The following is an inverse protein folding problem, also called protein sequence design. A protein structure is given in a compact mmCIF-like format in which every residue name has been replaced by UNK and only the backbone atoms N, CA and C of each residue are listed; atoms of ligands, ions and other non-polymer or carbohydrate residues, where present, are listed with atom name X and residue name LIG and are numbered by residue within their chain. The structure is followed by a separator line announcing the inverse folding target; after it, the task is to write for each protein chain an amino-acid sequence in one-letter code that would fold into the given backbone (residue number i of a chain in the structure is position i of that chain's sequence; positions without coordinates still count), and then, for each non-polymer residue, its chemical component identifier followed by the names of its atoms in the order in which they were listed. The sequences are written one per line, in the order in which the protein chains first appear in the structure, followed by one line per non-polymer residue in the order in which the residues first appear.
data_IF_250771537482
#
_entry.id   IF_250771537482
#
_cell.length_a   1.000
_cell.length_b   1.000
_cell.length_c   1.000
_cell.angle_alpha   90.00
_cell.angle_beta   90.00
_cell.angle_gamma   90.00
#
_symmetry.space_group_name_H-M   'P 1'
#
loop_
_entity.id
_entity.type
_entity.pdbx_description
1 polymer ?
#
# COMPACT_ATOMS: atom_id res chain seq x y z
N UNK A 1 10.34 11.93 8.04
CA UNK A 1 9.80 11.92 9.78
C UNK A 1 11.16 10.98 10.74
N UNK A 2 11.65 12.32 11.10
CA UNK A 2 13.15 11.86 11.83
C UNK A 2 13.24 11.15 12.71
N UNK A 3 13.80 10.21 13.50
CA UNK A 3 13.94 9.33 14.92
C UNK A 3 15.34 9.67 15.48
N UNK A 4 15.45 9.11 16.70
CA UNK A 4 16.72 9.07 17.65
C UNK A 4 17.13 7.76 17.94
N UNK A 5 16.96 6.95 16.47
CA UNK A 5 17.64 5.54 16.34
C UNK A 5 17.96 5.20 14.72
N UNK A 6 18.39 4.74 14.53
CA UNK A 6 18.49 4.32 13.19
C UNK A 6 17.59 3.35 12.64
N UNK A 7 16.94 4.26 12.19
CA UNK A 7 15.57 3.26 11.36
C UNK A 7 16.11 2.42 10.21
N UNK A 8 16.74 2.53 9.36
CA UNK A 8 17.63 1.28 8.54
C UNK A 8 18.24 0.20 9.15
N UNK A 9 18.64 0.25 10.06
CA UNK A 9 18.68 -0.62 10.84
C UNK A 9 17.62 -1.37 11.53
N UNK A 10 16.42 -0.73 12.55
CA UNK A 10 15.50 -1.00 12.57
C UNK A 10 14.61 -1.85 11.98
N UNK A 11 14.51 -1.25 10.65
CA UNK A 11 13.36 -1.93 9.91
C UNK A 11 14.17 -3.00 9.18
N UNK A 12 15.28 -3.33 9.19
CA UNK A 12 16.12 -4.68 8.38
C UNK A 12 16.19 -3.64 6.47
N UNK A 13 16.22 -2.77 6.48
CA UNK A 13 16.25 -2.35 5.14
C UNK A 13 17.52 -2.88 3.96
N UNK A 14 17.54 -3.15 3.17
CA UNK A 14 18.15 -3.61 1.62
C UNK A 14 19.13 -2.28 2.02
N UNK A 15 20.20 -2.84 0.61
CA UNK A 15 21.09 -1.17 0.57
C UNK A 15 20.76 -0.27 -0.12
N UNK A 16 19.15 -0.38 -0.80
CA UNK A 16 18.60 1.39 -0.99
C UNK A 16 17.81 1.64 -0.35
N UNK A 17 17.58 1.39 1.18
CA UNK A 17 16.95 1.90 2.23
C UNK A 17 15.54 1.21 1.78
N UNK A 18 15.24 0.32 1.62
CA UNK A 18 13.67 -0.62 1.38
C UNK A 18 13.62 -1.42 2.35
N UNK A 19 12.41 -1.46 2.92
CA UNK A 19 11.74 -2.50 3.81
C UNK A 19 10.56 -2.98 3.73
N UNK A 20 10.56 -4.27 3.69
CA UNK A 20 9.38 -4.84 3.84
C UNK A 20 8.83 -5.52 5.17
N UNK A 21 7.64 -5.29 5.57
CA UNK A 21 7.04 -5.63 6.76
C UNK A 21 6.02 -6.51 6.53
N UNK A 22 5.70 -7.46 7.26
CA UNK A 22 4.25 -8.22 7.31
C UNK A 22 3.99 -8.76 8.78
N UNK A 23 2.34 -8.37 8.48
CA UNK A 23 1.42 -7.57 9.80
C UNK A 23 1.78 -9.50 10.44
N UNK A 24 1.39 -10.25 9.61
CA UNK A 24 1.20 -12.12 10.36
C UNK A 24 2.65 -12.52 10.89
N UNK A 25 3.75 -11.89 10.79
CA UNK A 25 5.03 -12.41 10.88
C UNK A 25 6.09 -11.13 11.82
N UNK A 26 5.60 -10.59 12.97
CA UNK A 26 5.97 -10.03 13.25
C UNK A 26 7.49 -10.33 14.57
N UNK A 27 7.23 -12.32 14.64
CA UNK A 27 8.07 -12.52 15.19
C UNK A 27 9.57 -12.83 14.27
N UNK A 28 9.41 -12.17 12.74
CA UNK A 28 10.33 -11.97 11.86
C UNK A 28 11.59 -10.54 12.22
N UNK A 29 10.94 -9.76 13.23
CA UNK A 29 11.18 -8.54 13.72
C UNK A 29 12.41 -8.75 15.03
N UNK A 30 13.93 -8.55 14.72
CA UNK A 30 14.68 -8.26 15.87
C UNK A 30 14.11 -8.20 16.96
N UNK A 31 14.29 -9.28 18.15
CA UNK A 31 13.26 -8.84 19.26
C UNK A 31 14.09 -7.46 19.60
N UNK A 32 15.11 -7.38 19.51
CA UNK A 32 15.68 -6.03 20.10
C UNK A 32 15.09 -4.51 19.51
N UNK A 33 14.61 -4.86 18.20
CA UNK A 33 13.96 -3.23 17.41
C UNK A 33 12.67 -3.82 17.30
N UNK A 34 11.76 -4.44 17.85
CA UNK A 34 10.23 -4.64 17.80
C UNK A 34 9.80 -2.79 18.88
N UNK A 35 10.15 -2.86 19.27
CA UNK A 35 9.97 -1.19 20.08
C UNK A 35 9.69 -0.11 19.04
N UNK A 36 11.25 -0.20 18.31
CA UNK A 36 11.50 0.88 17.15
C UNK A 36 10.29 1.01 16.05
N UNK A 37 10.53 -0.48 15.89
CA UNK A 37 8.91 -0.62 14.87
C UNK A 37 8.05 -0.28 14.65
N UNK A 38 7.24 -0.54 16.43
CA UNK A 38 5.95 -0.05 16.44
C UNK A 38 5.96 1.35 16.84
N UNK A 39 7.30 2.21 17.25
CA UNK A 39 7.01 3.59 17.02
C UNK A 39 7.07 4.04 15.37
N UNK A 40 7.84 3.54 14.89
CA UNK A 40 7.59 3.84 13.28
C UNK A 40 6.30 3.65 12.57
N UNK A 41 5.75 2.78 12.78
CA UNK A 41 4.45 2.11 12.62
C UNK A 41 3.20 3.57 13.05
N UNK A 42 3.48 3.66 14.39
CA UNK A 42 2.63 4.10 14.92
C UNK A 42 2.70 5.97 14.26
N UNK A 43 3.97 6.70 14.30
CA UNK A 43 4.08 7.47 14.32
C UNK A 43 3.53 7.85 12.58
N UNK A 44 4.53 7.06 11.86
CA UNK A 44 3.87 7.45 10.12
C UNK A 44 2.06 7.03 9.97
N UNK A 45 1.67 6.59 10.60
CA UNK A 45 0.52 5.92 10.80
C UNK A 45 -0.84 7.46 11.26
N UNK A 46 -0.18 7.92 11.68
CA UNK A 46 -0.69 9.01 12.53
C UNK A 46 -0.27 10.32 11.71
N UNK A 47 0.75 10.51 11.24
CA UNK A 47 1.29 11.45 10.10
C UNK A 47 0.57 11.27 9.06
N UNK A 48 0.17 10.32 8.34
CA UNK A 48 -0.64 9.45 7.03
C UNK A 48 -2.07 9.94 7.27
N UNK A 49 -2.90 10.00 8.45
CA UNK A 49 -4.02 10.21 8.64
C UNK A 49 -4.39 11.90 9.24
N UNK A 50 -3.49 12.15 9.62
CA UNK A 50 -3.31 14.28 9.73
C UNK A 50 -3.42 14.57 8.49
N UNK A 51 -2.48 13.82 7.27
CA UNK A 51 -2.25 14.19 5.82
C UNK A 51 -3.16 14.26 5.16
N UNK A 52 -3.87 13.31 5.41
CA UNK A 52 -5.57 12.77 4.66
C UNK A 52 -7.04 13.25 4.92
N UNK A 53 -6.56 14.23 6.45
CA UNK A 53 -7.49 14.68 7.28
C UNK A 53 -8.75 13.58 7.54
N UNK A 54 -8.09 12.08 8.23
CA UNK A 54 -9.16 11.29 8.43
C UNK A 54 -9.44 11.20 10.22
N UNK A 55 -10.47 10.83 10.45
CA UNK A 55 -10.91 10.77 11.53
C UNK A 55 -10.73 9.59 12.68
N UNK A 56 -9.84 8.78 12.11
CA UNK A 56 -9.11 7.95 12.41
C UNK A 56 -8.01 7.25 12.06
N UNK A 57 -6.98 7.19 12.82
CA UNK A 57 -5.86 6.08 12.34
C UNK A 57 -6.29 4.54 11.68
N UNK A 58 -5.82 4.53 10.18
CA UNK A 58 -5.69 4.03 9.35
C UNK A 58 -4.41 2.52 9.52
N UNK A 59 -3.42 2.63 10.32
CA UNK A 59 -1.85 2.49 9.80
C UNK A 59 -1.68 2.91 11.57
N UNK A 60 -1.50 1.80 12.07
CA UNK A 60 -0.96 1.39 13.54
C UNK A 60 -0.09 0.36 13.32
N UNK A 61 0.57 0.35 14.39
CA UNK A 61 1.74 -1.03 15.07
C UNK A 61 0.60 -2.17 15.67
N UNK A 62 -0.60 -2.15 16.27
CA UNK A 62 -1.38 -2.97 16.59
C UNK A 62 -2.34 -3.47 15.85
N UNK A 63 -2.77 -2.53 14.82
CA UNK A 63 -4.02 -2.92 13.57
C UNK A 63 -3.08 -3.78 12.54
N UNK A 64 -1.62 -3.08 12.64
CA UNK A 64 -0.88 -4.16 11.53
C UNK A 64 -0.41 -5.51 11.60
N UNK A 65 0.00 -5.80 13.03
CA UNK A 65 0.33 -6.86 13.73
C UNK A 65 -0.58 -7.90 13.66
N UNK A 66 -2.09 -7.59 13.93
CA UNK A 66 -2.69 -8.34 13.71
C UNK A 66 -3.57 -8.82 12.50
N UNK A 67 -3.11 -8.40 11.54
CA UNK A 67 -3.45 -8.35 10.29
C UNK A 67 -2.36 -9.49 9.04
N UNK A 68 -2.76 -9.43 8.43
CA UNK A 68 -2.46 -10.16 6.80
C UNK A 68 -1.23 -9.16 5.80
N UNK A 69 -1.37 -7.86 6.18
CA UNK A 69 -1.18 -6.99 5.64
C UNK A 69 0.26 -6.73 5.17
N UNK A 70 1.03 -6.12 3.99
CA UNK A 70 2.31 -5.66 4.04
C UNK A 70 2.51 -4.37 4.06
N UNK A 71 3.85 -3.62 4.40
CA UNK A 71 3.97 -2.13 4.41
C UNK A 71 5.17 -2.45 3.67
N UNK A 72 5.61 -2.02 2.94
CA UNK A 72 7.01 -1.40 2.55
C UNK A 72 7.13 -0.20 2.63
N UNK A 73 8.22 0.11 3.48
CA UNK A 73 8.89 1.16 4.08
C UNK A 73 9.90 1.92 3.18
N UNK A 74 10.15 3.20 2.91
CA UNK A 74 11.65 3.56 2.69
C UNK A 74 11.83 4.63 3.83
N UNK A 75 13.67 4.12 4.14
CA UNK A 75 14.40 4.96 5.26
C UNK A 75 15.42 5.78 4.77
N UNK A 76 16.20 6.11 5.27
CA UNK A 76 17.78 6.89 5.22
C UNK A 76 17.66 7.69 6.63
N UNK A 77 19.10 6.48 6.88
CA UNK A 77 19.60 6.71 7.97
C UNK A 77 18.60 6.39 9.47
N UNK A 78 18.41 7.70 10.30
CA UNK A 78 17.25 7.98 11.55
C UNK A 78 15.91 8.40 10.70
N UNK A 79 15.58 8.56 9.46
CA UNK A 79 14.63 8.95 8.92
C UNK A 79 13.66 7.64 7.99
N UNK A 80 12.45 8.07 8.31
CA UNK A 80 11.32 7.04 7.32
C UNK A 80 10.54 8.34 6.50
N UNK A 81 11.26 8.07 5.00
CA UNK A 81 10.55 8.87 3.78
C UNK A 81 9.17 8.71 3.58
N UNK A 82 8.73 7.26 3.68
CA UNK A 82 6.97 7.42 3.21
C UNK A 82 7.03 5.62 3.18
N UNK A 83 5.81 5.34 3.68
CA UNK A 83 5.48 3.63 3.16
C UNK A 83 4.18 3.71 2.36
N UNK A 84 3.94 2.50 1.38
CA UNK A 84 3.08 1.88 1.32
C UNK A 84 2.38 0.55 2.20
N UNK A 85 1.33 0.47 2.17
CA UNK A 85 0.56 -0.43 3.17
C UNK A 85 -0.55 -1.13 2.22
N UNK A 86 -0.44 -2.17 1.75
CA UNK A 86 -1.03 -3.32 0.79
C UNK A 86 -1.97 -4.53 1.65
N UNK A 87 -2.69 -4.93 0.94
CA UNK A 87 -3.20 -6.28 1.73
C UNK A 87 -4.67 -6.70 0.63
N UNK A 88 -4.54 -7.92 0.48
CA UNK A 88 -5.83 -8.58 -0.51
C UNK A 88 -7.03 -8.27 0.45
N UNK A 89 -8.22 -8.29 -0.44
CA UNK A 89 -9.67 -8.41 0.23
C UNK A 89 -10.35 -8.64 -0.90
N UNK A 90 -11.32 -9.43 -0.38
CA UNK A 90 -12.76 -10.05 -1.49
C UNK A 90 -13.71 -8.89 -1.52
N UNK A 91 -13.62 -8.12 -2.32
CA UNK A 91 -14.55 -7.03 -2.98
C UNK A 91 -15.34 -8.16 -3.83
N UNK A 92 -16.89 -6.55 -3.69
CA UNK A 92 -17.64 -7.36 -4.45
C UNK A 92 -17.67 -5.58 -5.18
N UNK A 93 -17.41 -5.62 -7.04
CA UNK A 93 -17.22 -4.63 -7.78
C UNK A 93 -18.27 -4.51 -8.80
N UNK A 94 -18.34 -3.26 -8.86
CA UNK A 94 -19.05 -2.98 -10.38
C UNK A 94 -18.65 -2.84 -11.33
N UNK A 95 -18.76 -3.21 -12.93
CA UNK A 95 -18.30 -2.85 -14.03
C UNK A 95 -18.81 -1.64 -14.64
N UNK A 96 -18.01 -1.06 -15.66
CA UNK A 96 -19.15 -0.03 -16.56
C UNK A 96 -21.00 -0.62 -16.33
N UNK A 97 -21.46 -1.88 -17.06
CA UNK A 97 -22.61 -2.33 -17.28
C UNK A 97 -23.21 -2.46 -16.01
N UNK A 98 -22.59 -1.80 -15.15
CA UNK A 98 -23.68 -1.89 -13.39
C UNK A 98 -23.28 -3.50 -13.01
N UNK A 99 -22.90 -4.91 -13.44
CA UNK A 99 -22.72 -5.42 -13.01
C UNK A 99 -22.16 -5.87 -11.99
N UNK A 100 -22.34 -7.13 -11.11
CA UNK A 100 -21.15 -6.69 -9.76
C UNK A 100 -20.53 -8.05 -9.90
N UNK A 101 -19.59 -8.10 -9.85
CA UNK A 101 -18.25 -8.95 -9.26
C UNK A 101 -17.81 -9.37 -8.62
N UNK A 102 -17.41 -10.70 -7.77
CA UNK A 102 -16.52 -10.95 -6.61
C UNK A 102 -15.22 -10.95 -7.17
N UNK A 103 -14.56 -10.32 -6.37
CA UNK A 103 -12.97 -10.62 -6.86
C UNK A 103 -12.15 -10.07 -5.45
N UNK A 104 -10.90 -11.09 -6.09
CA UNK A 104 -9.89 -10.94 -4.85
C UNK A 104 -8.24 -10.82 -5.53
N UNK A 105 -8.53 -9.43 -4.67
CA UNK A 105 -7.64 -8.92 -5.69
C UNK A 105 -6.46 -7.81 -4.72
N UNK A 106 -5.71 -7.22 -4.92
CA UNK A 106 -4.63 -6.55 -3.99
C UNK A 106 -4.90 -4.91 -3.87
N UNK A 107 -4.84 -4.58 -2.51
CA UNK A 107 -5.60 -3.64 -2.48
C UNK A 107 -4.68 -2.59 -2.11
N UNK A 108 -4.46 -0.88 -2.44
CA UNK A 108 -3.93 -0.17 -1.47
C UNK A 108 -4.42 0.27 -0.42
N UNK A 109 -4.38 0.40 0.55
CA UNK A 109 -4.86 0.53 2.09
C UNK A 109 -4.70 2.02 2.81
N UNK A 110 -3.15 2.12 2.12
CA UNK A 110 -2.31 3.39 2.83
C UNK A 110 -0.54 4.13 1.72
N UNK A 111 -0.92 5.05 1.43
CA UNK A 111 -0.09 5.74 1.04
C UNK A 111 0.55 6.81 1.44
N UNK A 112 1.59 6.89 2.08
CA UNK A 112 2.19 8.10 2.42
C UNK A 112 3.28 8.36 2.51
N UNK A 113 3.87 9.72 1.86
CA UNK A 113 5.47 10.58 2.10
C UNK A 113 5.77 11.54 2.81
N UNK A 114 6.58 11.31 3.52
CA UNK A 114 6.73 12.78 4.52
C UNK A 114 6.61 14.10 3.90
N UNK A 115 6.02 15.02 4.34
CA UNK A 115 5.91 16.60 3.83
C UNK A 115 7.77 16.98 3.25
N UNK A 116 8.55 16.65 3.94
CA UNK A 116 10.10 17.43 3.78
C UNK A 116 10.33 16.39 2.55
N UNK A 117 9.96 15.30 2.13
CA UNK A 117 10.57 14.66 1.35
C UNK A 117 9.60 14.33 -0.29
N UNK A 118 8.57 14.78 -0.20
CA UNK A 118 7.48 14.76 -1.02
C UNK A 118 8.36 15.78 -2.53
N UNK A 119 8.09 15.58 -3.51
CA UNK A 119 8.35 15.69 -4.84
C UNK A 119 9.79 15.37 -5.41
N UNK A 120 10.35 14.86 -4.73
CA UNK A 120 11.71 13.99 -4.20
C UNK A 120 11.91 12.30 -5.41
N UNK A 121 10.62 12.34 -5.99
CA UNK A 121 10.33 10.97 -6.40
C UNK A 121 10.49 9.63 -5.48
N UNK A 122 10.54 10.39 -4.41
CA UNK A 122 10.01 9.06 -3.24
C UNK A 122 8.88 8.30 -3.45
N UNK A 123 7.49 8.55 -3.29
CA UNK A 123 6.67 7.84 -3.76
C UNK A 123 6.57 7.26 -5.10
N UNK A 124 7.04 7.44 -6.16
CA UNK A 124 7.16 6.57 -7.38
C UNK A 124 8.29 5.25 -6.85
N UNK A 125 9.49 5.74 -5.92
CA UNK A 125 10.28 4.71 -6.09
C UNK A 125 9.43 3.45 -5.42
N UNK A 126 9.00 4.09 -4.17
CA UNK A 126 8.19 3.17 -3.14
C UNK A 126 7.42 2.63 -3.95
N UNK A 127 6.35 2.68 -5.08
CA UNK A 127 5.24 2.36 -5.69
C UNK A 127 5.69 1.68 -6.58
N UNK A 128 7.33 1.48 -7.63
CA UNK A 128 7.78 0.77 -7.95
C UNK A 128 7.79 -0.26 -7.31
N UNK A 129 8.77 0.08 -6.35
CA UNK A 129 9.37 -1.56 -5.61
C UNK A 129 8.18 -2.18 -5.05
N UNK A 130 7.16 -1.55 -4.15
CA UNK A 130 5.68 -2.24 -4.19
C UNK A 130 5.04 -3.26 -5.37
N UNK A 131 5.45 -2.92 -6.54
CA UNK A 131 4.69 -3.44 -7.59
C UNK A 131 5.46 -4.73 -7.64
N UNK A 132 6.80 -4.32 -8.05
CA UNK A 132 7.62 -5.23 -8.53
C UNK A 132 7.68 -6.49 -7.73
N UNK A 133 7.74 -6.44 -6.16
CA UNK A 133 7.55 -7.52 -5.39
C UNK A 133 6.58 -8.02 -5.44
N UNK A 134 5.24 -7.76 -5.52
CA UNK A 134 3.78 -8.25 -5.69
C UNK A 134 3.43 -8.79 -7.20
N UNK A 135 4.69 -8.51 -7.95
CA UNK A 135 4.34 -8.91 -9.47
C UNK A 135 2.60 -8.70 -10.08
N UNK A 136 2.70 -7.23 -9.71
CA UNK A 136 1.69 -6.23 -9.76
C UNK A 136 1.49 -5.34 -10.75
N UNK A 137 0.89 -4.97 -11.68
CA UNK A 137 0.88 -3.55 -12.68
C UNK A 137 -0.49 -2.50 -11.93
N UNK A 138 -0.28 -1.23 -11.86
CA UNK A 138 -1.37 -0.84 -11.18
C UNK A 138 -2.94 -0.30 -11.41
N UNK A 139 -3.00 -1.30 -12.69
CA UNK A 139 -4.30 -1.49 -13.21
C UNK A 139 -5.01 -2.75 -12.60
N UNK A 140 -4.61 -3.45 -12.24
CA UNK A 140 -4.83 -4.62 -11.01
C UNK A 140 -5.42 -4.17 -9.72
N UNK A 141 -4.64 -3.44 -9.59
CA UNK A 141 -5.47 -3.28 -7.98
C UNK A 141 -6.42 -2.34 -7.80
N UNK A 142 -7.33 -2.70 -6.40
CA UNK A 142 -8.01 -1.69 -6.26
C UNK A 142 -7.66 -0.82 -5.00
N UNK A 143 -7.97 0.44 -4.95
CA UNK A 143 -7.28 1.48 -4.28
C UNK A 143 -8.33 1.90 -2.99
N UNK A 144 -7.71 1.66 -1.62
CA UNK A 144 -9.01 2.42 -0.98
C UNK A 144 -9.21 3.51 -0.62
N UNK A 145 -10.00 4.47 -0.59
CA UNK A 145 -10.45 5.60 -0.03
C UNK A 145 -9.74 6.64 -1.09
N UNK A 146 -8.72 6.50 -2.09
CA UNK A 146 -7.50 7.13 -2.72
C UNK A 146 -7.94 8.66 -2.42
N UNK A 147 -7.14 9.24 -2.28
CA UNK A 147 -7.11 10.81 -1.90
C UNK A 147 -7.08 11.42 -3.87
N UNK A 148 -6.97 12.50 -3.49
CA UNK A 148 -7.09 13.60 -5.09
C UNK A 148 -5.50 13.28 -5.31
N UNK A 149 -4.69 13.41 -4.20
CA UNK A 149 -3.21 13.78 -4.24
C UNK A 149 -2.60 11.84 -5.14
N UNK A 150 -3.35 11.22 -4.48
CA UNK A 150 -2.78 9.72 -5.01
C UNK A 150 -3.40 9.24 -6.34
N UNK A 151 -4.57 9.65 -6.64
CA UNK A 151 -5.00 9.70 -7.68
C UNK A 151 -4.61 10.56 -9.08
N UNK A 152 -4.16 11.78 -8.41
CA UNK A 152 -3.18 12.72 -9.54
C UNK A 152 -1.91 11.83 -9.73
N UNK A 153 -1.24 11.27 -8.73
CA UNK A 153 -0.16 10.25 -8.49
C UNK A 153 -0.47 9.42 -9.48
N UNK A 154 -1.13 8.29 -9.65
CA UNK A 154 -1.44 7.20 -10.58
C UNK A 154 -1.47 7.79 -12.07
N UNK A 155 -2.64 9.01 -11.80
CA UNK A 155 -2.38 9.57 -13.83
C UNK A 155 -1.11 10.20 -14.18
N UNK A 156 0.08 11.06 -13.80
CA UNK A 156 1.10 11.28 -13.57
C UNK A 156 2.37 10.31 -14.00
N UNK A 157 2.30 9.20 -13.29
CA UNK A 157 3.40 7.91 -13.29
C UNK A 157 3.08 6.60 -14.42
N UNK A 158 1.85 6.88 -14.53
CA UNK A 158 0.92 5.57 -14.82
C UNK A 158 -0.04 5.62 -15.93
N UNK A 159 -0.78 7.01 -16.27
CA UNK A 159 -1.40 7.38 -17.10
C UNK A 159 -2.99 7.14 -16.92
N UNK A 160 -3.09 6.80 -15.52
CA UNK A 160 -4.47 5.96 -14.85
C UNK A 160 -5.22 7.38 -14.50
N UNK A 161 -6.34 7.62 -15.49
CA UNK A 161 -7.02 8.65 -15.53
C UNK A 161 -8.45 8.38 -15.35
N UNK A 162 -8.62 7.02 -16.16
CA UNK A 162 -10.37 6.54 -16.30
C UNK A 162 -10.42 5.47 -15.51
N UNK A 163 -10.60 5.96 -14.11
CA UNK A 163 -11.45 5.13 -13.24
C UNK A 163 -12.49 5.02 -12.64
N UNK A 164 -12.81 3.81 -12.29
CA UNK A 164 -14.68 3.10 -11.81
C UNK A 164 -14.84 3.33 -10.13
N UNK A 165 -15.45 4.31 -9.98
CA UNK A 165 -15.44 4.72 -8.49
C UNK A 165 -16.43 3.74 -7.95
N UNK A 166 -16.74 3.09 -6.93
CA UNK A 166 -17.17 1.69 -5.91
C UNK A 166 -18.03 2.27 -4.82
N UNK A 167 -19.21 2.00 -4.65
CA UNK A 167 -20.63 1.98 -3.55
C UNK A 167 -19.41 1.93 -1.94
N UNK A 168 -18.98 1.20 -2.18
CA UNK A 168 -17.79 0.77 -1.00
C UNK A 168 -16.25 1.58 -0.87
N UNK A 169 -16.28 2.94 -1.33
CA UNK A 169 -15.13 3.73 -1.41
C UNK A 169 -14.04 3.32 -2.54
N UNK A 170 -13.94 2.14 -3.01
CA UNK A 170 -12.81 2.13 -3.37
C UNK A 170 -13.01 2.75 -4.68
N UNK A 171 -11.81 2.65 -5.28
CA UNK A 171 -11.44 2.78 -7.34
C UNK A 171 -10.89 1.87 -7.73
N UNK A 172 -10.98 1.49 -8.65
CA UNK A 172 -10.61 0.60 -10.13
C UNK A 172 -10.51 0.88 -11.14
N UNK A 173 -9.40 0.08 -12.00
CA UNK A 173 -8.95 0.46 -13.15
C UNK A 173 -10.34 -0.87 -14.41
N UNK A 174 -10.28 -0.30 -15.37
CA UNK A 174 -11.12 -1.33 -16.30
C UNK A 174 -10.70 -2.82 -16.12
N UNK A 175 -9.13 -2.73 -16.30
CA UNK A 175 -8.51 -4.10 -16.49
C UNK A 175 -8.35 -4.84 -15.11
N UNK A 176 -8.55 -4.11 -13.96
CA UNK A 176 -9.18 -5.13 -13.18
C UNK A 176 -9.82 -6.17 -13.56
N UNK A 177 -11.24 -6.24 -14.25
CA UNK A 177 -11.80 -7.16 -14.61
C UNK A 177 -11.96 -7.85 -15.56
N UNK A 178 -10.76 -7.50 -16.87
CA UNK A 178 -10.13 -8.29 -17.42
C UNK A 178 -9.45 -9.07 -17.18
N UNK A 179 -8.23 -8.62 -16.42
CA UNK A 179 -7.56 -9.92 -15.57
C UNK A 179 -8.35 -10.85 -14.49
N UNK A 180 -9.41 -10.68 -13.74
CA UNK A 180 -10.13 -11.55 -13.30
C UNK A 180 -11.18 -12.72 -14.51
N UNK A 181 -11.71 -12.26 -15.12
CA UNK A 181 -12.06 -12.98 -16.25
C UNK A 181 -11.27 -13.65 -16.69
N UNK A 182 -10.15 -13.32 -17.51
CA UNK A 182 -8.79 -14.36 -18.02
C UNK A 182 -8.94 -15.72 -17.14
N UNK A 183 -8.46 -14.84 -16.11
CA UNK A 183 -7.82 -16.09 -14.74
C UNK A 183 -8.80 -16.99 -14.60
N UNK A 184 -9.94 -16.66 -14.67
CA UNK A 184 -11.46 -17.00 -14.74
C UNK A 184 -11.73 -18.67 -15.23
N UNK A 185 -11.26 -18.38 -16.79
CA UNK A 185 -11.60 -19.06 -18.14
C UNK A 185 -10.39 -20.14 -17.92
N UNK A 186 -9.09 -19.27 -17.34
CA UNK A 186 -7.98 -20.52 -17.60
C UNK A 186 -8.27 -21.44 -16.47
N UNK A 187 -8.88 -21.04 -15.25
CA UNK A 187 -9.03 -22.23 -14.34
C UNK A 187 -10.17 -23.16 -14.61
N UNK A 188 -10.84 -22.60 -15.34
CA UNK A 188 -12.13 -23.63 -15.98
C UNK A 188 -11.76 -24.48 -17.08
N UNK A 189 -10.51 -24.23 -18.01
CA UNK A 189 -9.61 -24.83 -18.73
C UNK A 189 -8.79 -25.97 -18.42
N UNK A 190 -8.31 -25.87 -16.71
CA UNK A 190 -7.84 -26.49 -16.66
C UNK A 190 -8.26 -27.73 -15.71
N UNK A 191 -9.85 -28.01 -15.61
CA UNK A 191 -10.65 -28.70 -15.08
C UNK A 191 -11.18 -29.60 -15.43
#
# INVERSE_FOLDING_TARGET
MEFNFDCVQALGCDQNGFAILEGSYQNRIVPGYILFVKEILNSMGEASSRAQQLNTIITSAHKFFISNHRIFIKADQNKVLGFIKVGNKKLFLRDRNFNYHEVNTLCVLDFYVHESTQRRGIGKQLFDYMLKFEKKIPTELAYDRPSDKLLSFLNKYFGLNNYIAQNNNYVVFIDLFIFSLVLFILILSFS
#
